data_IF_096688714560
#
_entry.id   IF_096688714560
#
_cell.length_a   1.000
_cell.length_b   1.000
_cell.length_c   1.000
_cell.angle_alpha   90.00
_cell.angle_beta   90.00
_cell.angle_gamma   90.00
#
_symmetry.space_group_name_H-M   'P 1'
#
loop_
_entity.id
_entity.type
_entity.pdbx_description
1 polymer ?
#
# COMPACT_ATOMS: atom_id res chain seq x y z
N UNK A 1 -14.06 -37.50 -23.26
CA UNK A 1 -14.66 -36.39 -23.44
C UNK A 1 -14.44 -35.72 -22.30
N UNK A 2 -12.94 -35.30 -22.07
CA UNK A 2 -12.86 -33.92 -20.53
C UNK A 2 -12.83 -32.78 -20.99
N UNK A 3 -13.98 -32.06 -20.01
CA UNK A 3 -14.14 -31.00 -20.74
C UNK A 3 -12.84 -29.87 -19.90
N UNK A 4 -12.01 -29.24 -20.93
CA UNK A 4 -10.63 -28.75 -20.80
C UNK A 4 -11.24 -26.90 -20.65
N UNK A 5 -12.00 -26.66 -18.82
CA UNK A 5 -11.74 -25.15 -19.14
C UNK A 5 -10.56 -25.09 -18.79
N UNK A 6 -10.16 -24.13 -19.69
CA UNK A 6 -8.99 -23.53 -19.82
C UNK A 6 -8.70 -22.02 -19.50
N UNK A 7 -9.60 -21.92 -18.15
CA UNK A 7 -9.63 -21.07 -17.66
C UNK A 7 -9.61 -20.68 -15.86
N UNK A 8 -9.47 -21.55 -15.38
CA UNK A 8 -8.70 -21.77 -14.13
C UNK A 8 -6.99 -21.33 -14.09
N UNK A 9 -6.90 -20.47 -14.20
CA UNK A 9 -5.51 -20.30 -13.50
C UNK A 9 -5.71 -20.99 -12.28
N UNK A 10 -4.48 -22.37 -11.67
CA UNK A 10 -4.70 -22.71 -10.60
C UNK A 10 -4.40 -21.38 -9.88
N UNK A 11 -5.10 -21.57 -8.39
CA UNK A 11 -5.21 -20.36 -7.69
C UNK A 11 -4.12 -20.34 -6.87
N UNK A 12 -2.79 -19.70 -7.46
CA UNK A 12 -1.72 -19.56 -6.82
C UNK A 12 -1.66 -19.27 -5.75
N UNK A 13 -2.70 -18.24 -4.96
CA UNK A 13 -2.59 -17.67 -3.36
C UNK A 13 -3.66 -19.18 -2.67
N UNK A 14 -3.03 -19.61 -1.60
CA UNK A 14 -2.70 -20.65 -0.56
C UNK A 14 -4.00 -19.99 0.31
N UNK A 15 -3.92 -18.26 0.98
CA UNK A 15 -4.63 -17.90 1.75
C UNK A 15 -5.03 -16.27 0.96
N UNK A 16 -6.08 -15.77 1.20
CA UNK A 16 -6.65 -14.19 0.48
C UNK A 16 -5.95 -13.45 2.10
N UNK A 17 -5.81 -12.69 1.61
CA UNK A 17 -5.55 -11.42 2.67
C UNK A 17 -6.45 -10.02 2.23
N UNK A 18 -6.71 -9.39 3.07
CA UNK A 18 -7.23 -8.01 3.34
C UNK A 18 -6.38 -7.44 4.97
N UNK A 19 -5.32 -6.50 4.61
CA UNK A 19 -4.51 -6.10 5.60
C UNK A 19 -4.78 -4.81 5.88
N UNK A 20 -5.25 -4.51 7.19
CA UNK A 20 -4.94 -2.71 7.31
C UNK A 20 -4.02 -2.16 8.21
N UNK A 21 -3.51 -1.39 8.05
CA UNK A 21 -2.89 -0.11 9.23
C UNK A 21 -3.23 1.19 9.20
N UNK A 22 -3.57 1.78 10.63
CA UNK A 22 -3.64 3.46 10.77
C UNK A 22 -2.40 4.21 11.26
N UNK A 23 -2.95 4.89 10.00
CA UNK A 23 -1.80 6.16 10.79
C UNK A 23 -2.33 7.37 11.25
N UNK A 24 -1.95 8.17 12.28
CA UNK A 24 -3.13 8.85 13.17
C UNK A 24 -1.83 10.21 13.85
N UNK A 25 -2.35 11.23 14.51
CA UNK A 25 -1.67 12.22 15.22
C UNK A 25 -0.63 11.36 16.11
N UNK A 26 -0.42 10.44 16.52
CA UNK A 26 0.27 9.66 16.92
C UNK A 26 1.28 8.90 16.72
N UNK A 27 1.40 8.60 15.40
CA UNK A 27 2.50 8.39 14.64
C UNK A 27 3.66 8.91 14.36
N UNK A 28 4.61 8.59 14.30
CA UNK A 28 6.01 9.45 14.06
C UNK A 28 6.61 9.33 12.69
N UNK A 29 6.91 10.53 12.46
CA UNK A 29 7.02 10.95 11.06
C UNK A 29 8.42 10.67 10.59
N UNK A 30 9.19 9.83 9.96
CA UNK A 30 10.11 9.04 8.98
C UNK A 30 10.62 10.11 8.03
N UNK A 31 11.65 10.13 8.17
CA UNK A 31 12.70 10.84 7.33
C UNK A 31 13.20 9.51 6.06
N UNK A 32 12.59 10.07 4.90
CA UNK A 32 12.82 9.29 3.46
C UNK A 32 14.03 9.48 3.28
N UNK A 33 15.35 10.19 3.83
CA UNK A 33 16.51 9.81 3.73
C UNK A 33 17.44 9.28 4.77
N UNK A 34 16.80 9.12 6.13
CA UNK A 34 17.60 8.02 7.12
C UNK A 34 16.12 7.86 8.00
N UNK A 35 15.89 6.29 6.99
CA UNK A 35 14.62 5.64 6.95
C UNK A 35 14.71 4.78 8.59
N UNK A 36 14.18 5.24 9.92
CA UNK A 36 14.03 3.74 10.74
C UNK A 36 12.72 3.11 10.72
N UNK A 37 13.63 1.55 10.99
CA UNK A 37 12.08 0.42 11.10
C UNK A 37 10.94 0.81 12.24
N UNK A 38 11.69 1.54 12.94
CA UNK A 38 10.84 1.84 14.50
C UNK A 38 9.65 2.75 13.50
N UNK A 39 9.51 3.26 13.16
CA UNK A 39 8.93 4.69 12.55
C UNK A 39 7.87 3.71 11.60
N UNK A 40 8.06 2.89 11.21
CA UNK A 40 7.20 2.34 9.80
C UNK A 40 5.86 1.62 10.16
N UNK A 41 5.16 1.56 10.25
CA UNK A 41 3.87 0.99 10.53
C UNK A 41 3.78 -0.46 9.39
N UNK A 42 3.84 -1.28 9.85
CA UNK A 42 3.75 -2.89 9.10
C UNK A 42 2.32 -3.06 8.66
N UNK A 43 2.10 -2.95 7.19
CA UNK A 43 0.89 -3.37 6.75
C UNK A 43 0.72 -4.82 6.25
N UNK A 44 1.83 -5.24 5.81
CA UNK A 44 1.86 -7.27 5.31
C UNK A 44 3.59 -7.43 5.86
N UNK A 45 2.79 -8.41 6.49
CA UNK A 45 4.06 -9.73 7.00
C UNK A 45 3.98 -10.77 6.17
N UNK A 46 5.00 -11.73 5.74
CA UNK A 46 5.46 -12.59 5.44
C UNK A 46 6.10 -13.68 6.27
N UNK A 47 5.38 -14.63 6.50
CA UNK A 47 6.35 -15.74 7.21
C UNK A 47 5.09 -15.30 8.98
N UNK A 48 3.58 -14.97 9.46
CA UNK A 48 3.40 -15.37 10.82
C UNK A 48 2.86 -16.28 10.33
N UNK A 49 3.33 -17.45 9.46
CA UNK A 49 2.49 -18.71 9.65
C UNK A 49 3.68 -19.60 9.28
N UNK A 50 4.08 -20.62 9.49
CA UNK A 50 5.46 -21.43 9.40
C UNK A 50 5.25 -22.01 7.18
N UNK A 51 4.12 -22.02 7.23
CA UNK A 51 3.54 -22.59 5.87
C UNK A 51 3.83 -21.24 4.98
N UNK A 52 3.48 -20.27 5.30
CA UNK A 52 3.77 -18.29 4.06
C UNK A 52 4.59 -18.88 3.80
N UNK A 53 5.75 -19.30 2.41
CA UNK A 53 6.55 -18.38 1.72
C UNK A 53 6.71 -17.30 1.08
N UNK A 54 5.76 -16.82 0.12
CA UNK A 54 5.65 -15.56 -0.23
C UNK A 54 4.61 -14.79 -0.14
N UNK A 55 4.13 -13.41 -0.33
CA UNK A 55 3.01 -13.16 -0.64
C UNK A 55 2.91 -12.06 -1.77
N UNK A 56 1.88 -11.73 -2.69
CA UNK A 56 1.30 -10.73 -3.39
C UNK A 56 0.49 -10.00 -3.24
N UNK A 57 1.24 -8.37 -3.41
CA UNK A 57 0.06 -7.49 -2.67
C UNK A 57 -0.52 -6.98 -4.18
N UNK A 58 -1.65 -6.96 -4.88
CA UNK A 58 -2.10 -7.06 -5.58
C UNK A 58 -2.71 -5.14 -5.73
N UNK A 59 -3.09 -5.16 -4.73
CA UNK A 59 -4.31 -3.58 -4.51
C UNK A 59 -3.55 -3.06 -3.08
N UNK A 60 -3.56 -1.60 -2.58
CA UNK A 60 -3.17 -0.70 -1.94
C UNK A 60 -3.96 0.61 -1.85
N UNK A 61 -5.12 0.55 -1.22
CA UNK A 61 -6.32 1.57 -1.36
C UNK A 61 -6.39 2.44 0.00
N UNK A 62 -6.16 3.49 0.07
CA UNK A 62 -6.32 4.48 1.33
C UNK A 62 -7.57 5.15 1.67
N UNK A 63 -8.09 4.84 2.79
CA UNK A 63 -8.84 5.75 3.23
C UNK A 63 -8.35 7.32 3.88
N UNK A 64 -8.88 8.26 3.76
CA UNK A 64 -9.17 9.51 4.83
C UNK A 64 -10.07 9.22 5.39
N UNK A 65 -9.61 9.27 7.04
CA UNK A 65 -10.52 9.42 7.85
C UNK A 65 -10.54 10.67 8.97
N UNK A 66 -10.04 11.93 8.18
CA UNK A 66 -9.73 12.88 8.57
C UNK A 66 -11.17 13.80 8.57
N UNK A 67 -11.57 14.69 9.34
CA UNK A 67 -12.23 15.57 9.23
C UNK A 67 -12.00 16.95 9.29
N UNK A 68 -11.23 17.60 8.51
CA UNK A 68 -11.52 18.47 7.82
C UNK A 68 -12.03 19.34 7.11
N UNK A 69 -12.36 20.55 7.05
CA UNK A 69 -13.52 21.00 6.24
C UNK A 69 -13.51 21.21 4.94
N UNK A 70 -14.24 20.33 3.76
CA UNK A 70 -14.29 20.35 2.92
C UNK A 70 -13.94 22.32 2.78
N UNK A 71 -13.07 22.24 1.08
CA UNK A 71 -13.19 23.39 0.37
C UNK A 71 -12.01 24.51 1.34
N UNK A 72 -11.92 23.92 2.86
CA UNK A 72 -10.79 24.83 3.33
C UNK A 72 -9.51 25.07 3.07
N UNK A 73 -9.22 24.72 1.72
CA UNK A 73 -8.22 24.74 0.85
C UNK A 73 -7.64 23.38 0.94
N UNK A 74 -6.37 22.77 -0.27
CA UNK A 74 -6.46 21.31 -0.25
C UNK A 74 -5.48 21.33 0.84
N UNK A 75 -6.14 20.47 1.84
CA UNK A 75 -5.11 19.98 3.17
C UNK A 75 -4.64 18.68 2.69
N UNK A 76 -3.22 18.51 2.67
CA UNK A 76 -2.88 17.11 2.10
C UNK A 76 -1.34 16.33 2.83
N UNK A 77 -1.06 15.25 3.02
CA UNK A 77 -0.02 14.68 3.59
C UNK A 77 0.72 13.51 2.93
N UNK A 78 2.03 13.81 2.84
CA UNK A 78 2.97 12.22 2.14
C UNK A 78 3.17 11.43 2.85
N UNK A 79 2.46 10.15 2.41
CA UNK A 79 3.46 9.07 2.71
C UNK A 79 4.12 8.26 1.83
N UNK A 80 5.15 7.40 2.61
CA UNK A 80 5.78 6.14 1.11
C UNK A 80 5.11 4.62 2.08
N UNK A 81 5.23 3.78 0.70
CA UNK A 81 5.37 2.46 0.74
C UNK A 81 6.81 1.91 0.80
N UNK A 82 7.11 1.45 2.11
CA UNK A 82 8.31 0.46 2.05
C UNK A 82 8.80 -0.52 2.17
N UNK A 83 9.32 -1.17 1.88
CA UNK A 83 9.70 -3.16 1.99
C UNK A 83 11.19 -3.04 2.78
N UNK A 84 10.70 -4.29 3.50
CA UNK A 84 12.25 -4.73 4.75
C UNK A 84 12.15 -5.38 4.81
N UNK A 85 13.31 -6.37 4.91
CA UNK A 85 13.71 -7.81 5.60
C UNK A 85 14.32 -7.85 6.71
N UNK A 86 13.76 -7.44 8.31
CA UNK A 86 14.52 -7.71 9.80
C UNK A 86 14.85 -8.79 9.62
N UNK A 87 16.46 -8.63 9.43
CA UNK A 87 17.39 -10.00 9.19
C UNK A 87 17.21 -10.12 10.94
N UNK A 88 16.46 -11.57 11.07
CA UNK A 88 16.11 -12.14 12.41
C UNK A 88 18.18 -12.10 13.47
N UNK A 89 18.77 -12.20 12.11
CA UNK A 89 20.27 -12.25 13.37
C UNK A 89 20.55 -10.90 13.94
N UNK A 90 20.25 -9.81 12.64
CA UNK A 90 20.28 -8.42 13.23
C UNK A 90 19.81 -7.71 12.64
N UNK A 91 18.11 -7.13 13.22
CA UNK A 91 17.61 -6.19 13.10
C UNK A 91 17.62 -4.93 12.40
N UNK A 92 19.02 -4.46 12.74
CA UNK A 92 19.03 -3.05 12.84
C UNK A 92 20.29 -2.82 11.75
N UNK A 93 20.44 -3.74 10.92
CA UNK A 93 21.63 -3.58 9.62
C UNK A 93 20.76 -3.77 8.22
N UNK A 94 19.14 -4.29 8.38
CA UNK A 94 18.49 -4.15 6.88
C UNK A 94 18.09 -2.83 6.46
N UNK A 95 18.43 -2.44 5.40
CA UNK A 95 17.48 -0.87 5.13
C UNK A 95 16.42 -0.44 4.37
N UNK A 96 15.50 -0.46 5.14
CA UNK A 96 13.78 -0.49 4.14
C UNK A 96 14.23 0.44 2.94
N UNK A 97 13.72 -0.29 1.62
CA UNK A 97 13.52 0.67 0.47
C UNK A 97 12.17 1.34 0.36
N UNK A 98 12.54 2.62 0.08
CA UNK A 98 11.05 3.10 -0.80
C UNK A 98 11.11 2.77 -1.97
N UNK A 99 9.55 2.32 -2.36
CA UNK A 99 9.29 1.55 -3.36
C UNK A 99 7.97 3.05 -3.98
N UNK A 100 7.13 3.39 -3.36
CA UNK A 100 6.18 4.77 -3.72
C UNK A 100 6.49 5.53 -2.79
N UNK A 101 6.10 7.07 -3.09
CA UNK A 101 5.47 8.37 -2.30
C UNK A 101 4.74 8.56 -3.10
N UNK A 102 3.59 8.91 -2.19
CA UNK A 102 2.05 9.58 -2.42
C UNK A 102 1.26 10.59 -2.01
N UNK A 103 0.90 11.50 -2.22
CA UNK A 103 -0.06 12.64 -0.90
C UNK A 103 -1.60 11.80 -1.00
N UNK A 104 -1.73 12.45 0.23
CA UNK A 104 -3.60 11.89 0.72
C UNK A 104 -3.68 13.36 0.59
N UNK A 105 -5.23 13.40 0.76
CA UNK A 105 -6.24 14.22 0.85
C UNK A 105 -6.62 14.39 1.92
N UNK A 106 -6.43 15.18 3.28
CA UNK A 106 -6.86 15.03 4.15
C UNK A 106 -8.64 15.91 4.28
N UNK A 107 -9.37 15.64 3.20
CA UNK A 107 -11.12 16.16 3.67
C UNK A 107 -11.94 14.99 4.63
N UNK A 108 -13.00 15.64 5.13
CA UNK A 108 -14.13 15.54 5.95
C UNK A 108 -15.04 14.80 4.86
N UNK A 109 -14.83 15.14 3.17
CA UNK A 109 -15.94 14.42 2.46
C UNK A 109 -16.76 13.75 2.59
N UNK A 110 -17.78 12.97 2.45
CA UNK A 110 -18.25 11.96 2.34
C UNK A 110 -18.14 11.20 1.15
N UNK A 111 -17.99 11.96 0.45
CA UNK A 111 -17.22 11.14 -1.33
C UNK A 111 -15.40 11.12 -0.81
N UNK A 112 -14.71 9.71 -0.46
CA UNK A 112 -13.77 9.95 -0.76
C UNK A 112 -12.87 9.86 -1.85
N UNK A 113 -11.83 10.48 -1.88
CA UNK A 113 -11.18 10.25 -3.52
C UNK A 113 -10.35 8.96 -4.10
N UNK A 114 -10.77 8.09 -4.61
CA UNK A 114 -9.70 6.72 -4.44
C UNK A 114 -8.27 7.48 -4.86
N UNK A 115 -6.88 7.19 -3.67
CA UNK A 115 -6.15 7.91 -4.32
C UNK A 115 -5.20 5.88 -4.31
N UNK A 116 -5.16 5.34 -5.58
CA UNK A 116 -4.69 4.12 -5.45
C UNK A 116 -2.63 4.56 -5.77
N UNK A 117 -2.29 3.13 -4.87
CA UNK A 117 -0.97 3.70 -4.96
C UNK A 117 -0.28 2.55 -6.19
N UNK A 118 0.26 3.26 -7.22
CA UNK A 118 1.00 2.55 -8.24
C UNK A 118 1.63 1.54 -8.00
N UNK A 119 2.02 0.15 -7.82
CA UNK A 119 2.78 -0.64 -7.96
C UNK A 119 3.49 -1.29 -9.25
N UNK A 120 5.23 -1.83 -9.11
CA UNK A 120 5.43 -2.73 -9.93
C UNK A 120 4.60 -3.00 -11.32
N UNK A 121 4.64 -3.21 -12.42
CA UNK A 121 3.90 -3.95 -13.61
C UNK A 121 4.52 -4.98 -13.28
N UNK A 122 3.51 -6.12 -13.44
CA UNK A 122 4.05 -7.52 -13.62
C UNK A 122 3.23 -8.04 -15.52
N UNK A 123 4.20 -8.89 -15.77
CA UNK A 123 3.29 -9.55 -16.44
C UNK A 123 2.18 -10.56 -17.40
N UNK A 124 1.74 -10.58 -15.82
CA UNK A 124 0.19 -11.23 -16.00
C UNK A 124 -0.74 -10.81 -16.89
N UNK A 125 -0.95 -11.55 -17.65
CA UNK A 125 -2.08 -11.07 -18.52
C UNK A 125 -3.35 -10.93 -17.96
N UNK A 126 -3.46 -9.34 -18.13
CA UNK A 126 -4.84 -8.59 -17.82
C UNK A 126 -6.14 -8.48 -19.27
N UNK A 127 -7.40 -9.17 -19.49
CA UNK A 127 -8.27 -8.77 -20.26
C UNK A 127 -8.23 -7.53 -20.40
N UNK A 128 -8.30 -7.43 -21.69
CA UNK A 128 -8.21 -6.06 -22.63
C UNK A 128 -9.64 -5.38 -22.41
N UNK A 129 -10.35 -5.31 -21.30
CA UNK A 129 -11.47 -5.21 -21.16
C UNK A 129 -11.83 -4.16 -20.32
N UNK A 130 -11.94 -2.79 -21.19
CA UNK A 130 -12.11 -0.94 -20.94
C UNK A 130 -11.84 -0.10 -21.50
N UNK A 131 -12.40 1.24 -21.54
CA UNK A 131 -12.71 2.27 -22.57
C UNK A 131 -11.43 2.99 -22.19
N UNK A 132 -10.25 3.09 -23.69
CA UNK A 132 -9.46 3.50 -23.56
C UNK A 132 -9.26 5.03 -23.52
N UNK A 133 -10.36 5.76 -23.49
CA UNK A 133 -10.70 7.05 -23.52
C UNK A 133 -10.31 8.06 -22.59
N UNK A 134 -10.81 6.67 -21.54
CA UNK A 134 -10.64 7.09 -19.82
C UNK A 134 -8.94 7.20 -19.61
N UNK A 135 -9.11 8.73 -18.91
CA UNK A 135 -7.65 9.00 -18.43
C UNK A 135 -7.81 8.19 -16.42
N UNK A 136 -7.33 6.97 -16.99
CA UNK A 136 -6.63 5.98 -15.90
C UNK A 136 -5.55 5.94 -15.73
N UNK A 137 -4.55 5.97 -14.36
CA UNK A 137 -3.38 5.82 -13.85
C UNK A 137 -2.83 4.56 -14.45
N UNK A 138 -3.27 3.47 -14.72
CA UNK A 138 -3.09 2.55 -15.56
C UNK A 138 -3.29 2.77 -16.95
N UNK A 139 -2.52 1.93 -17.54
CA UNK A 139 -2.34 1.70 -19.53
C UNK A 139 -3.56 0.36 -19.46
N UNK A 140 -4.45 0.50 -20.06
CA UNK A 140 -5.19 -0.76 -20.67
C UNK A 140 -4.26 -2.11 -20.71
N UNK A 141 -4.37 -2.95 -20.43
CA UNK A 141 -3.42 -3.67 -20.41
C UNK A 141 -2.20 -4.46 -19.79
N UNK A 142 -1.83 -3.47 -18.58
CA UNK A 142 -1.02 -3.74 -17.50
C UNK A 142 -1.57 -4.23 -16.05
N UNK A 143 -1.27 -5.01 -15.59
CA UNK A 143 -1.06 -5.70 -13.95
C UNK A 143 -0.38 -5.04 -13.55
N UNK A 144 -0.29 -5.06 -12.05
CA UNK A 144 0.55 -4.16 -11.06
C UNK A 144 0.53 -4.92 -10.00
N UNK A 145 1.77 -5.53 -9.42
CA UNK A 145 1.39 -6.44 -7.92
C UNK A 145 3.15 -6.28 -7.56
N UNK A 146 3.07 -6.06 -6.13
CA UNK A 146 4.31 -6.50 -5.38
C UNK A 146 4.20 -7.69 -4.87
N UNK A 147 5.46 -8.38 -5.00
CA UNK A 147 6.12 -9.61 -4.78
C UNK A 147 6.70 -9.63 -3.28
N UNK A 148 6.78 -10.22 -2.27
CA UNK A 148 7.28 -10.30 -1.53
C UNK A 148 7.69 -11.66 -0.42
N UNK A 149 8.76 -12.02 -0.48
CA UNK A 149 9.07 -13.08 0.00
C UNK A 149 9.26 -13.20 1.75
N UNK A 150 9.36 -14.56 2.06
CA UNK A 150 9.24 -14.68 3.37
C UNK A 150 9.79 -14.21 4.41
N UNK A 151 9.63 -13.47 5.27
CA UNK A 151 10.20 -12.59 5.92
C UNK A 151 10.85 -11.05 5.50
N UNK A 152 10.31 -10.62 4.27
CA UNK A 152 9.40 -9.20 3.99
C UNK A 152 8.41 -8.88 4.56
N UNK A 153 8.70 -7.19 4.93
CA UNK A 153 7.27 -6.72 5.25
C UNK A 153 7.67 -5.87 4.81
N UNK A 154 5.88 -5.94 4.30
CA UNK A 154 5.37 -3.91 3.51
C UNK A 154 4.90 -3.40 4.75
N UNK A 155 5.72 -1.83 4.53
CA UNK A 155 5.50 -1.12 6.02
C UNK A 155 4.83 0.38 5.05
N UNK A 156 4.33 0.91 5.82
CA UNK A 156 3.63 2.69 5.36
C UNK A 156 4.35 3.77 6.58
N UNK A 157 5.00 4.24 6.01
CA UNK A 157 5.91 5.46 6.45
C UNK A 157 4.92 6.61 6.32
N UNK A 158 4.57 7.59 7.96
CA UNK A 158 4.63 8.72 7.61
C UNK A 158 5.48 10.05 7.42
N UNK A 159 5.49 10.57 6.08
CA UNK A 159 6.27 11.37 5.94
C UNK A 159 5.64 12.89 6.38
N UNK A 160 4.52 13.22 6.35
CA UNK A 160 4.09 14.54 7.26
C UNK A 160 4.17 15.42 5.93
N UNK A 161 5.05 16.66 5.85
CA UNK A 161 4.74 17.66 5.17
C UNK A 161 3.75 17.39 3.87
N UNK A 162 3.29 17.70 3.30
CA UNK A 162 3.43 17.80 1.32
C UNK A 162 3.37 18.89 0.78
N UNK A 163 3.32 19.77 -0.34
CA UNK A 163 3.53 21.29 -0.88
C UNK A 163 2.04 21.63 -0.14
N UNK A 164 0.99 21.42 0.15
CA UNK A 164 -0.10 21.82 1.10
C UNK A 164 -0.63 21.33 2.12
N UNK A 165 0.38 21.15 2.64
CA UNK A 165 0.56 20.31 4.35
C UNK A 165 -0.50 21.33 4.91
N UNK A 166 -0.79 21.08 5.72
CA UNK A 166 -1.80 20.92 6.85
C UNK A 166 -1.11 21.80 8.65
N UNK A 167 -0.77 22.93 9.03
CA UNK A 167 -0.26 23.24 9.87
C UNK A 167 -1.19 22.38 11.29
N UNK A 168 -0.06 21.44 11.76
CA UNK A 168 -0.75 20.72 12.82
C UNK A 168 -1.00 18.67 12.23
N UNK A 169 -0.27 18.81 11.13
CA UNK A 169 -0.45 17.20 11.11
C UNK A 169 -1.88 16.21 11.02
N UNK A 170 -1.43 14.97 11.24
CA UNK A 170 -3.07 14.66 10.98
C UNK A 170 -4.10 14.35 12.36
N UNK A 171 -5.37 14.24 11.92
CA UNK A 171 -6.17 14.21 13.51
C UNK A 171 -5.86 12.67 14.04
N UNK A 172 -6.44 12.39 15.48
CA UNK A 172 -6.49 11.27 15.65
C UNK A 172 -7.78 9.90 15.22
N UNK A 173 -8.66 10.52 13.89
CA UNK A 173 -9.16 9.76 13.01
C UNK A 173 -8.21 9.27 12.21
N UNK A 174 -7.16 10.25 11.21
CA UNK A 174 -5.86 10.01 10.51
C UNK A 174 -6.49 9.19 9.62
N UNK A 175 -5.82 8.52 9.09
CA UNK A 175 -5.44 7.39 7.73
C UNK A 175 -5.75 6.33 7.75
N UNK A 176 -6.32 5.37 6.89
CA UNK A 176 -6.52 4.18 7.33
C UNK A 176 -5.70 3.61 5.38
N UNK A 177 -4.77 2.87 6.01
CA UNK A 177 -4.39 2.01 4.37
C UNK A 177 -4.60 0.73 4.09
N UNK A 178 -4.88 0.17 3.16
CA UNK A 178 -5.37 -1.52 2.92
C UNK A 178 -4.28 -1.99 2.05
N UNK A 179 -4.24 -3.26 2.20
CA UNK A 179 -3.44 -4.07 1.05
C UNK A 179 -4.58 -5.27 0.52
N UNK A 180 -4.38 -5.93 0.06
CA UNK A 180 -5.15 -6.58 -0.27
C UNK A 180 -4.66 -7.89 -1.92
N UNK A 181 -4.38 -8.89 -1.29
CA UNK A 181 -3.50 -9.49 -2.03
C UNK A 181 -3.75 -11.15 -1.59
N UNK A 182 -2.74 -12.22 -1.63
CA UNK A 182 -2.48 -13.43 -1.33
C UNK A 182 -1.19 -13.71 -0.55
N UNK A 183 -1.80 -15.04 0.37
CA UNK A 183 -0.09 -15.70 0.66
C UNK A 183 0.09 -17.04 -0.15
N UNK A 184 1.28 -17.39 -0.35
CA UNK A 184 1.67 -18.43 -0.66
C UNK A 184 2.69 -19.51 0.02
#
# INVERSE_FOLDING_TARGET
MASTSTNKQPMMVDRPFLRGAKINSSTTTVSPVNTEFANLIQLVRVGDIPSEDAAIVEDIFVVSNEGYPDDGGVRASAFGLYVYAPNQAAPSTAAPILINKFTVGLSGSTEGLIQRVELPKTIAPTPQTGDTNLLRPIELGANEALYLEKGYILGIGYLGDSPVAVSGGLSPSGVSFWAQGGFY
#
